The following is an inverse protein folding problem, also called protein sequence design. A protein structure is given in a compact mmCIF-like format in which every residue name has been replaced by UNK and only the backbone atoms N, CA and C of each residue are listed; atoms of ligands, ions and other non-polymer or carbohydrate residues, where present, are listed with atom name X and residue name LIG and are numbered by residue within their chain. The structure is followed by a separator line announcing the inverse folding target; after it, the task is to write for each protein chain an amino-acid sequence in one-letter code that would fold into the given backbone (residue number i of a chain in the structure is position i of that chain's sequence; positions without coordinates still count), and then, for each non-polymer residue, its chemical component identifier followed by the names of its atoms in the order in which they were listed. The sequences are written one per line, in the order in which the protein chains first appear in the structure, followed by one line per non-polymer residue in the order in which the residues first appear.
data_IF_864402758009
#
_entry.id   IF_864402758009
#
_cell.length_a   1.000
_cell.length_b   1.000
_cell.length_c   1.000
_cell.angle_alpha   90.00
_cell.angle_beta   90.00
_cell.angle_gamma   90.00
#
_symmetry.space_group_name_H-M   'P 1'
#
loop_
_entity.id
_entity.type
_entity.pdbx_description
1 polymer ?
#
# COMPACT_ATOMS: atom_id res chain seq x y z
N UNK A 1 11.44 14.48 -3.58
CA UNK A 1 10.49 14.92 -4.46
C UNK A 1 9.71 15.77 -3.82
N UNK A 2 8.92 17.21 -4.66
CA UNK A 2 8.08 17.51 -4.25
C UNK A 2 6.42 17.21 -4.70
N UNK A 3 5.62 17.43 -3.33
CA UNK A 3 4.38 16.79 -3.43
C UNK A 3 3.13 17.45 -3.57
N UNK A 4 2.85 17.54 -4.20
CA UNK A 4 1.58 18.59 -4.26
C UNK A 4 0.43 18.09 -3.64
N UNK A 5 -0.14 17.23 -4.05
CA UNK A 5 -1.17 16.07 -3.96
C UNK A 5 -0.70 14.70 -3.71
N UNK A 6 -1.41 13.76 -2.62
CA UNK A 6 -1.22 12.54 -2.39
C UNK A 6 -2.41 11.90 -2.16
N UNK A 7 -2.43 10.67 -3.02
CA UNK A 7 -3.97 9.39 -2.66
C UNK A 7 -3.46 8.40 -2.51
N UNK A 8 -4.01 7.28 -1.59
CA UNK A 8 -4.05 5.88 -1.56
C UNK A 8 -4.55 5.27 -2.72
N UNK A 9 -4.78 4.76 -3.82
CA UNK A 9 -4.89 3.76 -4.81
C UNK A 9 -5.15 2.58 -4.57
N UNK A 10 -6.32 1.77 -4.74
CA UNK A 10 -6.26 0.03 -4.18
C UNK A 10 -7.73 0.02 -5.60
N UNK A 11 -6.32 -1.11 -6.15
CA UNK A 11 -6.87 -1.46 -7.31
C UNK A 11 -7.98 -3.12 -7.04
N UNK A 12 -9.08 -2.59 -7.86
CA UNK A 12 -10.42 -3.60 -7.70
C UNK A 12 -10.65 -4.29 -8.76
N UNK A 13 -10.17 -4.18 -9.83
CA UNK A 13 -10.32 -5.09 -11.44
C UNK A 13 -10.05 -6.92 -11.14
N UNK A 14 -10.63 -7.20 -11.54
CA UNK A 14 -10.90 -8.95 -11.23
C UNK A 14 -9.55 -9.30 -12.83
N UNK A 15 -9.08 -8.66 -13.40
CA UNK A 15 -9.00 -8.67 -14.87
C UNK A 15 -7.53 -10.25 -15.02
N UNK A 16 -6.71 -9.81 -13.46
CA UNK A 16 -5.77 -11.10 -13.53
C UNK A 16 -6.45 -12.25 -12.80
N UNK A 17 -6.03 -13.24 -12.57
CA UNK A 17 -6.38 -14.37 -11.99
C UNK A 17 -6.12 -14.77 -10.40
N UNK A 18 -4.77 -13.90 -10.24
CA UNK A 18 -4.28 -14.30 -9.15
C UNK A 18 -4.96 -12.56 -8.13
N UNK A 19 -5.20 -11.63 -8.82
CA UNK A 19 -6.54 -10.15 -8.32
C UNK A 19 -7.34 -11.43 -7.66
N UNK A 20 -8.04 -12.04 -8.59
CA UNK A 20 -9.20 -13.05 -8.13
C UNK A 20 -8.63 -13.73 -6.67
N UNK A 21 -7.66 -14.43 -6.65
CA UNK A 21 -6.94 -15.03 -5.58
C UNK A 21 -7.43 -14.48 -4.53
N UNK A 22 -6.54 -13.50 -4.46
CA UNK A 22 -6.02 -12.70 -3.20
C UNK A 22 -7.20 -12.45 -2.33
N UNK A 23 -7.97 -11.94 -3.48
CA UNK A 23 -9.51 -11.53 -3.00
C UNK A 23 -10.26 -12.24 -2.45
N UNK A 24 -10.80 -13.03 -2.69
CA UNK A 24 -10.76 -14.49 -2.75
C UNK A 24 -10.53 -14.94 -1.50
N UNK A 25 -8.81 -15.34 -0.98
CA UNK A 25 -8.47 -15.39 0.24
C UNK A 25 -8.37 -14.41 0.90
N UNK A 26 -7.90 -12.83 1.07
CA UNK A 26 -8.20 -12.26 2.33
C UNK A 26 -9.63 -11.52 1.88
N UNK A 27 -10.65 -11.80 1.70
CA UNK A 27 -12.00 -11.55 1.60
C UNK A 27 -12.11 -10.03 1.34
N UNK A 28 -11.14 -9.64 0.68
CA UNK A 28 -10.74 -8.04 0.30
C UNK A 28 -11.75 -7.63 -1.15
N UNK A 29 -12.22 -6.40 -0.87
CA UNK A 29 -12.42 -5.89 -2.19
C UNK A 29 -11.60 -5.94 -3.28
N UNK A 30 -10.09 -5.47 -2.57
CA UNK A 30 -8.92 -4.85 -3.23
C UNK A 30 -7.65 -5.49 -3.20
N UNK A 31 -7.34 -6.22 -4.50
CA UNK A 31 -5.69 -6.94 -4.38
C UNK A 31 -4.77 -6.38 -4.22
N UNK A 32 -4.84 -5.17 -4.17
CA UNK A 32 -3.57 -3.97 -4.12
C UNK A 32 -3.47 -2.82 -4.03
N UNK A 33 -2.45 -2.40 -3.01
CA UNK A 33 -2.73 -0.73 -2.88
C UNK A 33 -0.94 0.46 -3.18
N UNK A 34 -1.52 1.32 -3.72
CA UNK A 34 -0.27 2.01 -3.68
C UNK A 34 -0.48 3.53 -3.56
N UNK A 35 0.56 4.28 -3.57
CA UNK A 35 0.62 5.81 -3.33
C UNK A 35 0.46 6.34 -5.21
N UNK A 36 -0.59 7.34 -5.21
CA UNK A 36 -0.59 8.10 -6.38
C UNK A 36 -0.35 9.72 -6.20
N UNK A 37 1.07 9.72 -6.63
CA UNK A 37 1.75 11.43 -6.30
C UNK A 37 1.40 12.00 -7.44
N UNK A 38 0.94 13.55 -7.16
CA UNK A 38 0.90 14.41 -8.33
C UNK A 38 0.30 14.41 -9.62
N UNK A 39 -0.38 13.41 -9.19
CA UNK A 39 -1.85 12.69 -10.49
C UNK A 39 -0.72 12.27 -11.58
N UNK A 40 1.00 11.41 -11.35
CA UNK A 40 1.52 11.39 -12.27
C UNK A 40 2.02 9.70 -11.57
N UNK A 41 2.83 9.63 -10.70
CA UNK A 41 3.23 8.63 -10.20
C UNK A 41 2.52 7.87 -9.25
N UNK A 42 2.99 6.20 -9.51
CA UNK A 42 2.37 5.22 -8.40
C UNK A 42 3.88 4.97 -7.80
N UNK A 43 3.29 5.40 -6.61
CA UNK A 43 4.71 5.23 -5.39
C UNK A 43 4.35 4.05 -4.29
N UNK A 44 5.23 3.11 -4.22
CA UNK A 44 5.07 1.48 -3.71
C UNK A 44 5.30 0.08 -4.31
N UNK A 45 5.25 -0.79 -4.08
CA UNK A 45 6.01 -2.19 -4.16
C UNK A 45 4.89 -2.87 -5.12
N UNK A 46 4.88 -3.92 -5.76
CA UNK A 46 4.04 -4.81 -6.41
C UNK A 46 4.55 -6.24 -6.55
N UNK A 47 3.99 -6.77 -6.78
CA UNK A 47 3.78 -9.04 -6.93
C UNK A 47 5.15 -8.93 -8.06
N UNK A 48 5.46 -8.04 -9.24
CA UNK A 48 5.92 -7.97 -10.34
C UNK A 48 7.32 -7.24 -9.97
N UNK A 49 6.95 -5.99 -9.12
CA UNK A 49 7.80 -4.93 -9.05
C UNK A 49 8.63 -4.76 -7.45
N UNK A 50 9.78 -4.66 -7.45
CA UNK A 50 10.36 -3.97 -6.57
C UNK A 50 9.54 -2.46 -5.59
N UNK A 51 9.92 -2.05 -4.46
CA UNK A 51 9.53 -1.24 -4.12
C UNK A 51 10.40 0.21 -5.01
N UNK A 52 9.45 1.18 -5.71
CA UNK A 52 10.02 1.90 -7.14
C UNK A 52 8.93 2.99 -7.02
N UNK A 53 9.31 4.12 -7.81
CA UNK A 53 8.38 5.16 -8.46
C UNK A 53 8.39 5.27 -9.58
N UNK A 54 6.94 5.15 -10.26
CA UNK A 54 6.77 5.25 -11.97
C UNK A 54 5.53 5.85 -12.82
N UNK A 55 5.94 6.54 -13.81
CA UNK A 55 4.65 7.47 -14.19
C UNK A 55 3.68 6.09 -14.69
N UNK A 56 2.18 6.51 -14.42
CA UNK A 56 1.02 5.93 -13.97
C UNK A 56 -0.45 6.53 -14.94
N UNK A 57 -0.57 6.47 -15.74
CA UNK A 57 -1.76 6.87 -16.09
C UNK A 57 -3.18 5.99 -15.32
N UNK A 58 -3.90 7.16 -14.40
CA UNK A 58 -4.72 6.29 -13.64
C UNK A 58 -5.86 5.84 -14.14
N UNK A 59 -6.44 5.09 -14.76
CA UNK A 59 -7.52 4.73 -14.78
C UNK A 59 -9.13 4.47 -13.56
N UNK A 60 -9.70 5.13 -13.48
CA UNK A 60 -11.24 5.36 -12.31
C UNK A 60 -12.02 4.47 -12.27
N UNK A 61 -11.99 3.70 -13.13
CA UNK A 61 -12.45 2.13 -13.59
C UNK A 61 -12.28 0.89 -12.83
N UNK A 62 -10.97 0.43 -12.96
CA UNK A 62 -9.71 -0.12 -12.05
C UNK A 62 -9.84 0.30 -10.72
N UNK A 63 -9.61 1.49 -10.00
CA UNK A 63 -9.28 1.80 -9.11
C UNK A 63 -9.67 3.04 -8.42
N UNK A 64 -9.69 2.57 -6.87
CA UNK A 64 -10.62 3.47 -6.28
C UNK A 64 -9.57 4.28 -5.22
N UNK A 65 -10.01 5.96 -4.85
CA UNK A 65 -8.95 6.75 -4.12
C UNK A 65 -9.47 7.37 -3.15
N UNK A 66 -7.99 7.36 -2.22
CA UNK A 66 -8.59 7.96 -1.17
C UNK A 66 -7.79 9.34 -0.69
N UNK A 67 -7.72 10.09 -0.93
CA UNK A 67 -7.14 11.87 -0.96
C UNK A 67 -6.19 11.81 0.52
N UNK A 68 -5.01 12.13 0.70
CA UNK A 68 -4.40 12.74 1.92
C UNK A 68 -4.29 13.86 2.18
N UNK A 69 -4.38 14.56 2.72
CA UNK A 69 -4.07 16.25 3.65
C UNK A 69 -2.50 16.20 3.28
N UNK A 70 -2.15 17.26 2.34
CA UNK A 70 -0.73 16.79 2.24
C UNK A 70 -0.29 18.12 3.61
N UNK A 71 1.22 17.72 4.42
CA UNK A 71 1.67 18.89 4.77
C UNK A 71 3.35 18.44 4.60
N UNK A 72 4.08 19.50 5.44
CA UNK A 72 5.37 19.29 4.83
C UNK A 72 6.07 17.99 5.98
N UNK A 73 5.47 17.73 7.17
CA UNK A 73 5.57 16.19 7.79
C UNK A 73 5.27 14.95 6.75
N UNK A 74 3.98 15.01 6.17
CA UNK A 74 3.90 13.43 5.46
C UNK A 74 4.76 14.14 4.10
N UNK A 75 4.98 14.88 3.37
CA UNK A 75 6.03 14.94 2.50
C UNK A 75 7.84 14.42 2.32
N UNK A 76 8.38 14.79 3.91
CA UNK A 76 8.97 14.31 3.98
C UNK A 76 9.32 12.85 4.32
N UNK A 77 8.15 12.31 5.33
CA UNK A 77 8.43 11.22 5.71
C UNK A 77 8.18 9.93 4.73
N UNK A 78 7.18 10.57 3.31
CA UNK A 78 7.11 9.78 1.75
C UNK A 78 8.46 10.05 1.26
N UNK A 79 9.04 10.95 1.21
CA UNK A 79 10.67 10.76 0.66
C UNK A 79 11.23 9.96 1.04
N UNK A 80 11.94 10.58 2.63
CA UNK A 80 12.90 9.35 3.42
C UNK A 80 12.40 7.86 3.36
N UNK A 81 11.34 7.73 3.93
CA UNK A 81 10.66 6.18 3.57
C UNK A 81 11.54 5.65 2.14
N UNK A 82 10.69 6.57 1.41
CA UNK A 82 10.65 5.47 -0.17
C UNK A 82 12.45 5.32 -0.56
N UNK A 83 12.79 6.51 -0.12
CA UNK A 83 14.54 6.08 -0.30
C UNK A 83 15.52 5.21 0.55
N UNK A 84 14.69 4.94 1.76
CA UNK A 84 15.30 3.96 2.52
C UNK A 84 14.55 2.46 2.43
N UNK A 85 13.58 2.65 1.28
CA UNK A 85 13.19 1.26 1.23
C UNK A 85 13.05 1.28 -0.93
N UNK A 86 13.73 1.78 -1.21
CA UNK A 86 13.72 1.45 -2.76
C UNK A 86 14.63 0.59 -3.28
N UNK A 87 14.16 -0.22 -3.90
CA UNK A 87 14.21 -1.36 -4.28
C UNK A 87 14.04 -2.89 -3.21
N UNK A 88 13.47 -2.92 -2.02
CA UNK A 88 12.89 -3.81 -1.51
C UNK A 88 11.98 -4.51 -2.42
N UNK A 89 12.05 -5.85 -1.90
CA UNK A 89 11.38 -7.39 -2.95
C UNK A 89 10.14 -7.55 -2.11
N UNK A 90 9.56 -7.83 -2.99
CA UNK A 90 8.01 -8.41 -2.66
C UNK A 90 8.18 -9.49 -1.87
N UNK A 91 7.12 -9.44 -0.49
CA UNK A 91 7.12 -11.03 0.02
C UNK A 91 6.06 -11.82 0.08
N UNK A 92 6.52 -12.60 -1.42
CA UNK A 92 5.48 -13.56 -1.81
C UNK A 92 5.18 -14.83 -0.98
N UNK A 93 6.54 -15.12 0.14
CA UNK A 93 6.30 -16.29 1.53
C UNK A 93 5.56 -15.70 2.67
N UNK A 94 5.41 -14.02 2.56
CA UNK A 94 4.25 -13.82 3.61
C UNK A 94 3.31 -13.99 3.28
N UNK A 95 2.77 -13.77 2.00
CA UNK A 95 1.43 -13.70 1.68
C UNK A 95 0.85 -15.74 1.58
N UNK A 96 1.79 -16.38 0.98
CA UNK A 96 1.66 -18.31 0.97
C UNK A 96 1.72 -18.61 2.63
N UNK A 97 2.52 -17.99 3.21
CA UNK A 97 2.59 -18.66 5.17
C UNK A 97 1.28 -18.33 5.84
N UNK A 98 1.49 -17.07 5.45
CA UNK A 98 -0.06 -15.84 6.35
C UNK A 98 -1.45 -16.69 6.49
N UNK A 99 -1.49 -17.38 5.12
CA UNK A 99 -2.95 -18.17 4.67
C UNK A 99 -2.52 -19.48 5.59
N UNK A 100 -1.97 -20.34 5.20
CA UNK A 100 -1.44 -21.88 5.44
C UNK A 100 -1.43 -21.64 6.96
N UNK A 101 -0.56 -21.57 7.47
CA UNK A 101 0.02 -21.66 8.81
C UNK A 101 -0.76 -20.48 9.81
N UNK A 102 -1.39 -19.04 9.82
CA UNK A 102 -1.76 -17.94 10.19
C UNK A 102 -0.39 -17.86 10.91
N UNK A 103 1.01 -18.02 10.25
CA UNK A 103 1.99 -17.41 11.14
C UNK A 103 3.16 -16.40 9.72
N UNK A 104 2.75 -15.18 9.81
CA UNK A 104 3.61 -14.49 8.99
C UNK A 104 5.03 -13.82 9.41
N UNK A 105 5.65 -14.40 9.38
CA UNK A 105 7.32 -14.31 9.43
C UNK A 105 7.61 -12.84 9.06
N UNK A 106 8.02 -11.36 9.67
CA UNK A 106 8.69 -10.38 9.49
C UNK A 106 9.78 -10.48 8.59
N UNK A 107 9.86 -10.06 7.69
CA UNK A 107 11.33 -10.36 6.97
C UNK A 107 11.37 -8.56 6.39
N UNK A 108 12.55 -8.22 7.44
CA UNK A 108 13.10 -6.59 7.56
C UNK A 108 13.76 -6.03 6.30
N UNK A 109 13.02 -6.82 5.01
CA UNK A 109 13.58 -6.29 3.21
C UNK A 109 13.19 -6.48 2.55
N UNK A 110 12.03 -7.67 2.60
CA UNK A 110 10.68 -7.54 1.85
C UNK A 110 9.51 -7.20 2.33
N UNK A 111 8.89 -6.74 1.68
CA UNK A 111 6.89 -5.69 1.88
C UNK A 111 6.15 -6.35 0.82
N UNK A 112 4.89 -6.30 2.15
CA UNK A 112 3.89 -6.92 0.61
C UNK A 112 3.06 -5.51 0.25
N UNK A 113 2.59 -5.08 -0.25
CA UNK A 113 1.85 -3.68 -0.85
C UNK A 113 0.80 -3.02 0.15
N UNK A 114 0.29 -3.37 0.90
CA UNK A 114 -0.43 -3.00 2.37
C UNK A 114 0.34 -2.63 3.45
N UNK A 115 1.57 -3.79 3.59
CA UNK A 115 2.54 -3.63 5.03
C UNK A 115 3.19 -2.20 4.47
N UNK A 116 3.88 -2.22 3.01
CA UNK A 116 4.49 -0.83 2.85
C UNK A 116 3.78 0.57 2.91
N UNK A 117 2.75 0.47 2.72
CA UNK A 117 1.43 1.79 2.78
C UNK A 117 1.33 1.40 4.41
N UNK A 118 0.58 0.74 4.90
CA UNK A 118 0.52 0.86 6.49
C UNK A 118 1.75 1.59 7.63
N UNK A 119 3.19 0.81 7.49
CA UNK A 119 4.05 0.98 7.71
C UNK A 119 4.58 3.29 7.40
N UNK A 120 4.53 2.86 6.61
CA UNK A 120 5.07 4.38 5.92
C UNK A 120 4.19 5.56 6.13
N UNK A 121 2.81 5.24 6.41
CA UNK A 121 1.21 6.38 7.10
C UNK A 121 1.25 6.24 8.53
N UNK A 122 2.05 5.44 9.03
CA UNK A 122 1.99 5.12 10.22
C UNK A 122 2.91 6.09 11.16
N UNK A 123 3.72 6.19 10.21
CA UNK A 123 5.17 7.39 10.77
C UNK A 123 4.45 8.63 10.84
N UNK A 124 3.33 9.06 10.03
CA UNK A 124 2.34 10.59 10.16
C UNK A 124 1.77 10.60 11.11
N UNK A 125 0.52 9.00 11.23
CA UNK A 125 -0.78 9.31 11.25
C UNK A 125 -0.98 8.24 12.95
N UNK A 126 -0.05 7.38 13.06
CA UNK A 126 0.14 6.52 14.46
C UNK A 126 -1.66 5.70 14.60
N UNK A 127 -2.23 5.61 13.35
CA UNK A 127 -3.28 4.93 14.00
C UNK A 127 -3.72 3.37 13.51
N UNK A 128 -1.70 2.80 12.65
CA UNK A 128 -1.76 1.42 12.79
C UNK A 128 -1.15 0.90 14.27
N UNK A 129 -1.52 -0.53 14.65
CA UNK A 129 -0.66 -0.56 15.72
C UNK A 129 0.62 -1.31 15.20
N UNK A 130 1.95 -0.93 15.77
CA UNK A 130 3.09 -1.34 14.81
C UNK A 130 3.51 -2.96 14.68
N UNK A 131 2.95 -3.69 15.22
CA UNK A 131 3.29 -4.89 15.45
C UNK A 131 2.74 -6.09 14.14
N UNK A 132 1.57 -5.33 13.59
CA UNK A 132 1.42 -6.14 12.82
C UNK A 132 0.89 -5.78 11.06
N UNK A 133 1.34 -4.82 10.90
CA UNK A 133 1.88 -4.17 9.49
C UNK A 133 1.36 -5.48 8.66
N UNK A 134 2.30 -6.16 8.78
CA UNK A 134 2.43 -7.38 7.62
C UNK A 134 1.43 -8.54 7.91
N UNK A 135 0.52 -8.41 8.74
CA UNK A 135 -1.18 -9.18 8.65
C UNK A 135 -2.06 -7.83 7.94
N UNK A 136 -2.07 -6.66 7.39
CA UNK A 136 -3.39 -6.17 6.94
C UNK A 136 -3.17 -6.37 5.64
N UNK A 137 -4.28 -6.11 5.02
CA UNK A 137 -4.88 -6.27 3.63
C UNK A 137 -4.81 -5.14 3.02
N UNK A 138 -5.12 -5.36 1.73
CA UNK A 138 -5.26 -3.88 1.13
C UNK A 138 -6.58 -3.05 1.58
N UNK A 139 -7.78 -4.33 2.08
CA UNK A 139 -8.93 -3.80 2.26
C UNK A 139 -8.77 -3.07 4.09
N UNK A 140 -7.86 -3.71 4.76
CA UNK A 140 -7.65 -3.14 6.18
C UNK A 140 -7.01 -1.64 6.01
N UNK A 141 -6.14 -1.73 4.69
CA UNK A 141 -5.91 -0.22 4.66
C UNK A 141 -7.42 1.05 4.20
N UNK A 142 -7.83 0.30 3.86
CA UNK A 142 -8.75 1.16 2.80
C UNK A 142 -10.00 1.66 4.44
N UNK A 143 -10.32 0.05 4.41
CA UNK A 143 -11.24 0.62 5.95
C UNK A 143 -10.84 1.44 7.19
N UNK A 144 -9.66 1.99 7.37
CA UNK A 144 -8.86 2.74 8.43
C UNK A 144 -9.10 4.33 7.78
N UNK A 145 -8.79 4.28 6.44
CA UNK A 145 -8.51 5.41 5.95
C UNK A 145 -10.13 6.11 5.31
N UNK A 146 -10.74 4.82 5.41
CA UNK A 146 -12.27 5.36 4.75
C UNK A 146 -12.99 5.97 6.11
N UNK A 147 -12.50 5.69 7.09
CA UNK A 147 -13.58 5.44 8.44
C UNK A 147 -12.85 7.06 9.04
N UNK A 148 -11.70 7.12 8.74
CA UNK A 148 -11.17 8.31 9.80
C UNK A 148 -10.98 9.53 8.88
N UNK A 149 -11.64 10.64 9.68
CA UNK A 149 -12.17 12.13 8.95
C UNK A 149 -10.25 12.85 8.68
N UNK A 150 -9.50 11.92 8.12
CA UNK A 150 -7.95 12.79 8.00
C UNK A 150 -7.72 12.41 6.61
N UNK A 151 -9.09 12.69 5.98
CA UNK A 151 -9.31 13.30 4.55
C UNK A 151 -9.67 14.42 3.99
N UNK A 152 -9.86 15.56 5.00
CA UNK A 152 -9.99 16.67 4.95
C UNK A 152 -8.85 17.89 5.31
#
# INVERSE_FOLDING_TARGET
MKINNIKIVFYKSNYRWWSRLIKWWTNSSYSHCELYINNTYLVGISNEQSVRCKKYDLSSEKWDSIELKIDNKLEWIVNDFFEKTQGAKYDWKAIILSNIFNRRLQNTNKYTCSEWIAELLDLRYNIFQPKKYYMLTPQDVYDVFSKNELIE
#
